data_IF_811934347338
#
_entry.id   IF_811934347338
#
_cell.length_a   1.000
_cell.length_b   1.000
_cell.length_c   1.000
_cell.angle_alpha   90.00
_cell.angle_beta   90.00
_cell.angle_gamma   90.00
#
_symmetry.space_group_name_H-M   'P 1'
#
loop_
_entity.id
_entity.type
_entity.pdbx_description
1 polymer ?
#
# COMPACT_ATOMS: atom_id res chain seq x y z
N UNK A 1 -27.26 -4.63 27.08
CA UNK A 1 -27.10 -5.08 25.85
C UNK A 1 -28.05 -4.50 25.00
N UNK A 2 -27.62 -3.61 23.69
CA UNK A 2 -28.19 -2.86 22.87
C UNK A 2 -27.46 -1.57 22.85
N UNK A 3 -26.40 -1.19 22.54
CA UNK A 3 -25.53 -0.18 22.55
C UNK A 3 -24.96 -0.64 20.96
N UNK A 4 -24.20 -1.55 20.93
CA UNK A 4 -23.31 -1.39 19.67
C UNK A 4 -23.78 -1.89 18.05
N UNK A 5 -24.79 -1.34 18.07
CA UNK A 5 -25.22 -0.59 16.34
C UNK A 5 -25.27 0.12 15.70
N UNK A 6 -24.92 1.03 16.57
CA UNK A 6 -25.27 2.87 16.09
C UNK A 6 -24.31 3.62 15.09
N UNK A 7 -23.16 2.45 15.85
CA UNK A 7 -21.97 3.24 15.35
C UNK A 7 -21.57 2.99 13.81
N UNK A 8 -21.75 2.07 13.34
CA UNK A 8 -21.08 1.19 11.88
C UNK A 8 -22.18 2.14 10.82
N UNK A 9 -23.46 2.58 11.12
CA UNK A 9 -24.53 3.27 10.33
C UNK A 9 -23.86 4.49 10.26
N UNK A 10 -23.16 5.27 10.97
CA UNK A 10 -22.83 6.68 10.90
C UNK A 10 -21.78 6.51 10.28
N UNK A 11 -20.61 5.81 9.57
CA UNK A 11 -20.15 6.13 9.09
C UNK A 11 -20.21 5.80 7.76
N UNK A 12 -21.13 4.94 7.15
CA UNK A 12 -21.40 4.77 5.87
C UNK A 12 -22.13 6.30 5.34
N UNK A 13 -22.93 6.90 6.36
CA UNK A 13 -23.62 8.05 5.72
C UNK A 13 -22.32 9.23 5.19
N UNK A 14 -21.60 9.99 5.76
CA UNK A 14 -20.51 10.79 6.06
C UNK A 14 -19.60 10.27 4.45
N UNK A 15 -19.33 8.94 4.56
CA UNK A 15 -18.90 8.37 3.00
C UNK A 15 -19.68 9.21 1.93
N UNK A 16 -20.90 9.05 1.92
CA UNK A 16 -21.59 9.93 0.74
C UNK A 16 -21.94 10.68 0.74
N UNK A 17 -21.90 11.61 1.50
CA UNK A 17 -21.46 13.38 1.80
C UNK A 17 -20.07 13.54 1.14
N UNK A 18 -19.51 13.35 1.68
CA UNK A 18 -17.75 13.19 0.80
C UNK A 18 -17.97 12.57 -0.94
N UNK A 19 -18.47 11.48 -1.23
CA UNK A 19 -18.87 11.53 -2.89
C UNK A 19 -19.85 12.25 -3.27
N UNK A 20 -20.66 12.92 -2.64
CA UNK A 20 -21.57 14.76 -3.31
C UNK A 20 -21.11 15.89 -3.42
N UNK A 21 -19.88 16.26 -2.43
CA UNK A 21 -19.02 17.56 -2.92
C UNK A 21 -18.49 18.07 -3.55
N UNK A 22 -17.45 16.52 -4.29
CA UNK A 22 -16.42 16.57 -5.20
C UNK A 22 -16.20 15.40 -5.98
N UNK A 23 -17.38 14.72 -6.46
CA UNK A 23 -17.56 12.98 -7.29
C UNK A 23 -16.01 12.45 -7.20
N UNK A 24 -15.53 11.37 -6.23
CA UNK A 24 -14.84 11.17 -6.81
C UNK A 24 -14.57 10.00 -7.27
N UNK A 25 -16.18 9.44 -8.06
CA UNK A 25 -15.78 8.57 -8.85
C UNK A 25 -15.13 8.93 -10.39
N UNK A 26 -15.20 10.58 -10.52
CA UNK A 26 -14.02 10.84 -11.10
C UNK A 26 -12.61 10.07 -11.50
N UNK A 27 -12.48 10.35 -10.44
CA UNK A 27 -10.82 9.76 -10.07
C UNK A 27 -10.80 9.13 -10.46
N UNK A 28 -11.73 7.68 -10.18
CA UNK A 28 -11.73 6.29 -10.27
C UNK A 28 -11.65 5.92 -11.92
N UNK A 29 -12.69 6.51 -12.52
CA UNK A 29 -12.61 6.21 -13.92
C UNK A 29 -11.58 5.73 -14.89
N UNK A 30 -10.70 6.55 -14.05
CA UNK A 30 -8.97 5.81 -15.24
C UNK A 30 -8.04 6.33 -14.16
N UNK A 31 -7.92 5.62 -13.37
CA UNK A 31 -6.72 5.59 -12.18
C UNK A 31 -4.93 5.88 -12.85
N UNK A 32 -4.26 6.46 -13.20
CA UNK A 32 -2.82 6.32 -14.06
C UNK A 32 -2.30 5.21 -13.65
N UNK A 33 -0.90 4.57 -13.86
CA UNK A 33 -0.51 3.89 -13.03
C UNK A 33 0.50 4.58 -11.81
N UNK A 34 0.46 3.47 -11.11
CA UNK A 34 1.85 4.24 -10.25
C UNK A 34 2.88 3.72 -10.24
N UNK A 35 3.86 4.89 -10.69
CA UNK A 35 5.13 4.94 -10.90
C UNK A 35 6.06 3.82 -9.73
N UNK A 36 6.82 2.97 -11.01
CA UNK A 36 7.85 2.50 -10.16
C UNK A 36 9.01 2.92 -9.71
N UNK A 37 10.36 3.13 -9.23
CA UNK A 37 11.46 3.82 -9.22
C UNK A 37 12.09 2.84 -10.71
N UNK A 38 13.04 3.67 -11.53
CA UNK A 38 13.93 2.85 -12.48
C UNK A 38 14.94 2.22 -11.81
N UNK A 39 15.69 2.09 -10.55
CA UNK A 39 16.29 1.44 -10.16
C UNK A 39 16.11 -0.15 -9.59
N UNK A 40 14.50 -0.35 -9.36
CA UNK A 40 13.89 -1.70 -9.38
C UNK A 40 13.64 -2.06 -10.65
N UNK A 41 13.25 -1.06 -11.47
CA UNK A 41 12.99 -1.92 -13.05
C UNK A 41 14.46 -2.51 -13.36
N UNK A 42 16.03 -1.63 -13.29
CA UNK A 42 17.19 -2.01 -13.60
C UNK A 42 17.27 -3.33 -12.72
N UNK A 43 16.73 -3.45 -11.54
CA UNK A 43 17.36 -4.97 -10.89
C UNK A 43 16.49 -5.86 -10.94
N UNK A 44 15.22 -6.07 -11.52
CA UNK A 44 14.62 -7.48 -12.35
C UNK A 44 14.81 -7.52 -13.55
N UNK A 45 15.30 -6.47 -14.24
CA UNK A 45 16.05 -7.01 -15.89
C UNK A 45 17.20 -7.93 -15.49
N UNK A 46 18.18 -7.30 -14.44
CA UNK A 46 19.18 -8.13 -14.53
C UNK A 46 18.62 -9.75 -13.68
N UNK A 47 18.06 -9.50 -12.67
CA UNK A 47 17.47 -11.06 -12.33
C UNK A 47 16.92 -11.71 -13.07
N UNK A 48 15.83 -11.05 -14.13
CA UNK A 48 15.02 -12.03 -15.25
C UNK A 48 16.06 -12.31 -16.12
N UNK A 49 16.99 -12.16 -16.21
CA UNK A 49 18.03 -12.43 -17.27
C UNK A 49 19.02 -13.75 -16.91
N UNK A 50 19.34 -14.15 -15.77
CA UNK A 50 19.97 -15.17 -15.57
C UNK A 50 19.15 -16.50 -15.27
N UNK A 51 19.74 -17.59 -16.09
CA UNK A 51 19.15 -18.44 -16.37
C UNK A 51 18.61 -19.60 -15.48
N UNK A 52 18.12 -19.38 -14.36
CA UNK A 52 17.61 -19.45 -13.42
C UNK A 52 17.11 -18.49 -12.14
N UNK A 53 15.71 -18.01 -12.37
CA UNK A 53 15.33 -16.83 -11.56
C UNK A 53 15.17 -17.37 -10.10
N UNK A 54 16.05 -16.28 -9.32
CA UNK A 54 15.53 -16.40 -7.72
C UNK A 54 14.68 -15.57 -7.44
N UNK A 55 13.20 -16.34 -7.30
CA UNK A 55 12.01 -15.58 -6.76
C UNK A 55 12.22 -14.70 -5.27
N UNK A 56 13.01 -15.00 -4.70
CA UNK A 56 13.14 -14.21 -3.29
C UNK A 56 13.73 -13.50 -3.80
N UNK A 57 14.85 -13.07 -4.40
CA UNK A 57 15.43 -12.04 -4.93
C UNK A 57 14.31 -10.89 -5.84
N UNK A 58 13.85 -11.13 -6.68
CA UNK A 58 12.31 -11.04 -7.02
C UNK A 58 11.72 -10.12 -6.59
N UNK A 59 10.92 -10.95 -5.38
CA UNK A 59 9.99 -10.61 -4.24
C UNK A 59 10.67 -9.31 -3.37
N UNK A 60 12.09 -9.53 -2.96
CA UNK A 60 12.81 -8.72 -2.42
C UNK A 60 12.72 -7.13 -2.78
N UNK A 61 13.15 -7.49 -4.25
CA UNK A 61 13.01 -6.06 -5.18
C UNK A 61 12.00 -5.25 -5.31
N UNK A 62 10.95 -6.13 -5.98
CA UNK A 62 8.82 -5.60 -5.82
C UNK A 62 8.91 -5.17 -4.17
N UNK A 63 9.24 -5.41 -3.18
CA UNK A 63 8.64 -5.30 -1.75
C UNK A 63 9.40 -4.08 -1.08
N UNK A 64 10.64 -3.57 -1.85
CA UNK A 64 11.76 -2.89 -1.57
C UNK A 64 10.83 -1.17 -2.24
N UNK A 65 10.09 -1.74 -2.91
CA UNK A 65 9.83 -0.72 -3.76
C UNK A 65 7.92 -0.63 -3.57
N UNK A 66 7.34 0.45 -3.00
CA UNK A 66 5.77 0.44 -3.10
C UNK A 66 5.24 0.71 -4.20
N UNK A 67 5.85 1.51 -4.83
CA UNK A 67 5.02 1.15 -6.91
C UNK A 67 4.83 0.22 -7.21
N UNK A 68 5.81 -0.63 -7.15
CA UNK A 68 5.93 -2.08 -7.65
C UNK A 68 5.25 -3.24 -6.72
N UNK A 69 5.10 -2.56 -5.65
CA UNK A 69 4.25 -3.83 -5.29
C UNK A 69 2.81 -3.47 -5.02
N UNK A 70 2.39 -2.21 -4.64
CA UNK A 70 1.43 -1.78 -5.86
C UNK A 70 0.58 -2.34 -6.45
N UNK A 71 1.62 -2.12 -7.95
CA UNK A 71 0.98 -2.81 -8.99
C UNK A 71 1.03 -4.22 -9.09
N UNK A 72 1.68 -4.64 -8.44
CA UNK A 72 1.74 -5.91 -8.36
C UNK A 72 0.07 -6.63 -7.74
N UNK A 73 0.18 -6.24 -6.65
CA UNK A 73 -1.24 -6.34 -5.75
C UNK A 73 -2.39 -5.83 -6.52
N UNK A 74 -2.47 -4.61 -7.30
CA UNK A 74 -3.50 -4.31 -8.06
C UNK A 74 -3.56 -5.26 -9.55
N UNK A 75 -2.80 -5.64 -10.23
CA UNK A 75 -3.03 -7.13 -10.81
C UNK A 75 -3.40 -8.13 -10.17
N UNK A 76 -2.81 -8.82 -8.80
CA UNK A 76 -3.40 -9.69 -8.48
C UNK A 76 -5.09 -9.45 -8.08
N UNK A 77 -5.12 -8.10 -7.69
CA UNK A 77 -6.66 -7.77 -7.32
C UNK A 77 -7.75 -8.30 -8.34
N UNK A 78 -6.80 -7.59 -9.88
CA UNK A 78 -7.66 -7.83 -11.08
C UNK A 78 -7.88 -9.15 -11.63
N UNK A 79 -7.51 -9.99 -11.52
CA UNK A 79 -7.06 -11.53 -12.26
C UNK A 79 -8.04 -12.39 -10.81
N UNK A 80 -7.28 -12.39 -9.50
CA UNK A 80 -8.71 -12.96 -8.38
C UNK A 80 -9.25 -11.82 -7.84
N UNK A 81 -10.54 -12.09 -8.20
CA UNK A 81 -11.62 -10.84 -7.39
C UNK A 81 -11.84 -11.75 -5.71
N UNK A 82 -11.75 -13.09 -5.88
CA UNK A 82 -12.25 -13.88 -5.19
C UNK A 82 -10.82 -14.20 -3.85
N UNK A 83 -11.39 -14.27 -2.92
CA UNK A 83 -10.45 -13.83 -1.42
C UNK A 83 -9.77 -15.60 -1.31
N UNK A 84 -10.23 -16.45 -1.83
CA UNK A 84 -9.85 -17.79 -1.24
C UNK A 84 -9.27 -18.04 -2.14
N UNK A 85 -9.25 -17.70 -4.02
CA UNK A 85 -7.87 -18.33 -4.70
C UNK A 85 -6.83 -17.58 -4.55
N UNK A 86 -6.95 -16.28 -3.99
CA UNK A 86 -5.80 -15.38 -4.21
C UNK A 86 -4.84 -15.64 -3.64
N UNK A 87 -2.97 -15.47 -4.17
CA UNK A 87 -1.89 -15.89 -3.60
C UNK A 87 -1.80 -14.66 -2.80
N UNK A 88 -1.39 -15.04 -1.61
CA UNK A 88 -0.79 -13.99 -0.08
C UNK A 88 0.36 -13.64 -0.86
N UNK A 89 1.54 -14.29 -1.07
CA UNK A 89 2.64 -14.29 -0.88
C UNK A 89 3.43 -13.69 -2.13
N UNK A 90 4.27 -12.75 -2.35
CA UNK A 90 4.57 -11.83 -3.52
C UNK A 90 5.42 -13.38 -4.33
N UNK A 91 5.94 -14.13 -3.80
CA UNK A 91 6.35 -15.06 -4.78
C UNK A 91 5.52 -15.57 -5.77
N UNK A 92 4.31 -15.97 -4.77
CA UNK A 92 2.95 -16.96 -5.35
C UNK A 92 2.51 -16.17 -6.58
N UNK A 93 2.32 -14.87 -6.16
CA UNK A 93 1.50 -13.78 -7.01
C UNK A 93 2.63 -13.88 -8.20
N UNK A 94 4.30 -13.86 -7.89
CA UNK A 94 5.21 -13.62 -9.22
C UNK A 94 4.53 -14.90 -10.22
N UNK A 95 4.51 -16.34 -9.81
CA UNK A 95 4.27 -17.56 -9.91
C UNK A 95 2.77 -17.60 -10.83
N UNK A 96 1.77 -16.87 -10.50
CA UNK A 96 0.35 -17.19 -10.98
C UNK A 96 0.28 -16.82 -12.07
N UNK A 97 1.15 -15.50 -12.64
CA UNK A 97 1.45 -14.94 -14.18
C UNK A 97 2.39 -16.32 -15.23
N UNK A 98 1.68 -17.04 -15.68
CA UNK A 98 2.61 -17.45 -17.42
C UNK A 98 3.29 -16.82 -18.01
N UNK A 99 3.18 -15.80 -17.97
CA UNK A 99 3.90 -14.78 -18.94
C UNK A 99 4.57 -13.45 -17.65
N UNK A 100 6.08 -12.93 -18.54
CA UNK A 100 6.73 -11.72 -17.63
C UNK A 100 5.07 -10.63 -17.59
N UNK A 101 4.30 -10.56 -17.83
CA UNK A 101 3.24 -9.49 -17.62
C UNK A 101 3.14 -9.22 -16.15
N UNK A 102 3.45 -9.51 -15.63
CA UNK A 102 3.31 -9.13 -14.09
C UNK A 102 4.63 -8.33 -14.02
N UNK A 103 5.25 -7.88 -15.29
CA UNK A 103 6.88 -7.14 -14.79
C UNK A 103 6.54 -6.38 -16.28
N UNK A 104 5.62 -6.33 -16.98
CA UNK A 104 5.32 -5.49 -17.68
C UNK A 104 4.25 -4.48 -17.22
N UNK A 105 3.58 -4.69 -16.20
CA UNK A 105 2.70 -3.97 -15.50
C UNK A 105 3.12 -3.23 -14.17
N UNK A 106 4.38 -3.61 -13.82
CA UNK A 106 5.03 -3.16 -12.55
C UNK A 106 6.04 -2.19 -13.24
N UNK A 107 6.33 -2.53 -14.47
CA UNK A 107 7.48 -1.83 -14.95
C UNK A 107 7.01 -0.50 -15.88
N UNK A 108 5.25 -1.04 -15.93
CA UNK A 108 5.00 0.13 -16.96
C UNK A 108 5.32 1.80 -16.86
N UNK A 109 5.53 2.24 -15.86
CA UNK A 109 5.55 3.56 -15.71
C UNK A 109 6.97 3.83 -14.59
N UNK A 110 8.24 4.32 -15.16
CA UNK A 110 9.12 4.06 -14.27
C UNK A 110 9.25 6.02 -14.19
N UNK A 111 10.45 5.86 -13.00
CA UNK A 111 10.38 7.28 -12.31
C UNK A 111 11.81 7.32 -11.77
N UNK A 112 12.62 8.53 -12.42
CA UNK A 112 13.94 8.81 -12.01
C UNK A 112 14.32 8.61 -10.27
N UNK A 113 15.22 8.35 -9.69
CA UNK A 113 15.80 8.35 -8.31
C UNK A 113 15.76 9.80 -7.91
N UNK A 114 16.15 10.78 -8.60
CA UNK A 114 15.51 12.28 -8.13
C UNK A 114 14.38 12.74 -7.93
N UNK A 115 13.13 11.83 -8.15
CA UNK A 115 11.97 11.93 -8.03
C UNK A 115 11.33 13.31 -6.47
N UNK A 116 10.25 13.58 -5.87
CA UNK A 116 9.85 13.87 -4.89
C UNK A 116 9.17 12.58 -4.32
N UNK A 117 8.65 11.85 -5.28
CA UNK A 117 8.11 10.50 -4.68
C UNK A 117 9.08 9.71 -3.76
N UNK A 118 10.81 9.96 -4.11
CA UNK A 118 11.41 8.47 -3.82
C UNK A 118 11.57 8.98 -1.89
N UNK A 119 11.53 10.25 -1.53
CA UNK A 119 11.32 10.58 0.04
C UNK A 119 10.15 9.66 0.64
N UNK A 120 9.31 10.22 -0.03
CA UNK A 120 7.76 9.21 0.22
C UNK A 120 7.91 7.52 0.12
N UNK A 121 8.50 7.40 -0.52
CA UNK A 121 8.90 5.80 -0.88
C UNK A 121 9.69 5.10 0.55
N UNK A 122 10.95 5.91 0.24
CA UNK A 122 12.07 5.61 1.62
C UNK A 122 11.04 5.73 2.54
N UNK A 123 10.30 6.56 3.11
CA UNK A 123 9.15 6.51 4.12
C UNK A 123 8.95 5.52 4.39
N UNK A 124 7.81 5.32 3.52
CA UNK A 124 6.95 4.08 3.29
C UNK A 124 7.72 2.83 3.83
N UNK A 125 8.97 2.82 3.02
CA UNK A 125 9.46 1.70 3.44
C UNK A 125 9.97 1.21 5.10
N UNK A 126 10.38 2.25 5.14
CA UNK A 126 10.96 2.17 6.60
C UNK A 126 9.62 1.89 7.71
N UNK A 127 8.59 2.98 7.77
CA UNK A 127 7.91 2.07 8.41
C UNK A 127 7.07 0.61 8.24
N UNK A 128 7.39 0.25 6.81
CA UNK A 128 6.97 -1.24 6.77
C UNK A 128 8.13 -2.24 7.03
N UNK A 129 9.83 -1.67 7.14
CA UNK A 129 10.28 -2.84 8.06
C UNK A 129 10.20 -2.47 9.37
N UNK A 130 9.82 -1.09 10.32
CA UNK A 130 9.75 -1.37 11.73
C UNK A 130 8.68 -1.84 12.24
N UNK A 131 7.38 -2.07 11.11
CA UNK A 131 5.87 -2.68 11.43
C UNK A 131 5.90 -4.13 11.41
N UNK A 132 7.05 -4.78 10.42
CA UNK A 132 7.40 -6.28 10.43
C UNK A 132 8.14 -6.59 11.52
N UNK A 133 9.61 -5.84 12.19
CA UNK A 133 10.16 -6.10 13.23
C UNK A 133 9.41 -6.33 14.41
N UNK A 134 8.46 -4.90 14.62
CA UNK A 134 7.07 -5.02 16.01
C UNK A 134 6.48 -6.35 15.67
N UNK A 135 5.69 -6.83 14.38
CA UNK A 135 4.94 -7.82 14.66
C UNK A 135 5.28 -9.42 15.21
N UNK A 136 6.45 -9.81 15.25
CA UNK A 136 7.51 -10.62 15.45
C UNK A 136 7.63 -10.58 16.71
N UNK A 137 6.97 -9.46 17.55
CA UNK A 137 7.01 -9.66 18.82
C UNK A 137 5.44 -9.72 19.68
N UNK A 138 4.56 -9.62 18.60
CA UNK A 138 2.90 -9.57 18.81
C UNK A 138 2.27 -10.71 18.23
N UNK A 139 2.05 -12.01 19.14
CA UNK A 139 1.72 -12.88 18.95
C UNK A 139 -0.07 -12.96 18.25
N UNK A 140 0.12 -14.34 17.21
CA UNK A 140 -0.94 -14.00 16.06
C UNK A 140 -1.25 -13.12 15.02
N UNK A 141 0.02 -12.22 14.91
CA UNK A 141 0.23 -11.11 13.62
C UNK A 141 0.97 -11.74 12.64
N UNK A 142 1.04 -11.30 11.87
CA UNK A 142 1.86 -12.16 10.71
C UNK A 142 2.92 -10.84 10.05
N UNK A 143 3.82 -10.90 10.32
CA UNK A 143 4.87 -9.92 10.01
C UNK A 143 5.29 -10.06 8.54
N UNK A 144 4.90 -10.78 7.63
CA UNK A 144 4.48 -10.09 6.33
C UNK A 144 3.27 -9.41 6.28
N UNK A 145 2.10 -9.59 6.47
CA UNK A 145 1.20 -8.42 6.02
C UNK A 145 1.23 -7.30 6.90
N UNK A 146 2.20 -7.23 8.35
CA UNK A 146 2.66 -6.08 8.69
C UNK A 146 3.38 -5.24 7.95
N UNK A 147 4.49 -6.07 6.89
CA UNK A 147 5.05 -5.34 6.00
C UNK A 147 4.26 -4.67 5.41
N UNK A 148 3.56 -5.36 4.30
CA UNK A 148 2.08 -4.71 3.57
C UNK A 148 1.38 -3.65 4.02
N UNK A 149 0.89 -4.09 5.36
CA UNK A 149 0.25 -2.80 5.67
C UNK A 149 0.65 -1.31 6.25
N UNK A 150 2.28 -2.03 6.42
CA UNK A 150 3.14 -0.79 7.01
C UNK A 150 3.53 0.14 5.69
N UNK A 151 3.92 -0.41 4.77
CA UNK A 151 4.56 -0.18 3.32
C UNK A 151 3.39 0.60 2.66
N UNK A 152 2.03 0.43 2.64
CA UNK A 152 1.11 1.14 1.77
C UNK A 152 0.01 1.26 3.15
N UNK A 153 0.10 2.03 4.33
CA UNK A 153 -0.57 2.48 4.98
C UNK A 153 -0.87 3.85 4.55
N UNK A 154 0.12 4.45 3.71
CA UNK A 154 -0.48 6.05 3.38
C UNK A 154 -0.58 5.84 2.09
N UNK A 155 -1.47 4.88 1.37
CA UNK A 155 -2.39 4.65 0.25
C UNK A 155 -3.22 5.76 -0.02
N UNK A 156 -3.73 6.16 0.95
CA UNK A 156 -4.85 7.60 0.70
C UNK A 156 -4.08 8.92 0.58
N UNK A 157 -2.61 9.21 0.54
CA UNK A 157 -1.64 10.15 0.45
C UNK A 157 -1.20 10.12 -1.26
N UNK A 158 -1.37 9.00 -1.82
CA UNK A 158 -1.15 9.02 -3.20
C UNK A 158 -1.68 10.25 -4.57
N UNK A 159 -2.59 10.54 -4.36
CA UNK A 159 -3.84 11.11 -5.50
C UNK A 159 -2.73 12.68 -5.22
N UNK A 160 -2.11 12.64 -4.08
CA UNK A 160 -0.96 14.26 -3.87
C UNK A 160 0.19 13.62 -4.05
N UNK A 161 1.06 12.97 -3.67
CA UNK A 161 2.23 12.74 -3.98
C UNK A 161 2.22 12.41 -5.17
N UNK A 162 1.36 12.25 -6.45
CA UNK A 162 1.53 11.70 -7.63
C UNK A 162 0.86 13.11 -8.56
N UNK A 163 0.25 13.64 -7.98
CA UNK A 163 -0.68 15.28 -8.52
C UNK A 163 -1.84 14.28 -9.09
N UNK A 164 -2.26 13.79 -9.04
CA UNK A 164 -3.99 13.38 -9.90
C UNK A 164 -4.74 14.24 -9.12
N UNK A 165 -4.67 14.61 -7.75
CA UNK A 165 -5.42 16.22 -7.63
C UNK A 165 -4.80 17.20 -7.12
N UNK A 166 -5.47 17.87 -7.48
CA UNK A 166 -4.81 19.62 -7.44
C UNK A 166 -5.73 20.28 -5.70
N UNK A 167 -6.26 19.34 -5.26
CA UNK A 167 -7.45 19.86 -3.87
C UNK A 167 -6.09 18.91 -2.95
N UNK A 168 -5.43 20.35 -2.04
CA UNK A 168 -4.68 19.78 -0.62
C UNK A 168 -5.86 19.11 0.80
N UNK A 169 -6.63 17.94 0.37
CA UNK A 169 -7.06 17.43 1.03
C UNK A 169 -6.71 16.87 2.77
N UNK A 170 -7.20 17.35 3.79
CA UNK A 170 -6.99 17.25 5.22
C UNK A 170 -6.60 15.70 4.93
N UNK A 171 -6.14 15.70 6.14
CA UNK A 171 -5.77 13.86 6.88
C UNK A 171 -6.97 12.77 6.91
N UNK A 172 -8.48 13.72 7.39
CA UNK A 172 -9.30 12.90 7.16
C UNK A 172 -9.48 12.57 5.72
N UNK A 173 -9.51 13.23 4.97
CA UNK A 173 -10.02 12.62 3.59
C UNK A 173 -8.74 11.88 2.82
N UNK A 174 -7.81 12.45 3.35
CA UNK A 174 -6.57 10.80 2.52
C UNK A 174 -7.03 9.36 3.31
N UNK A 175 -7.59 9.23 4.62
CA UNK A 175 -7.85 8.17 5.07
C UNK A 175 -9.13 7.89 4.36
N UNK A 176 -9.80 8.34 4.10
CA UNK A 176 -11.12 7.65 3.46
C UNK A 176 -10.98 7.29 1.87
N UNK A 177 -9.69 8.15 1.20
CA UNK A 177 -9.58 8.06 0.06
C UNK A 177 -8.51 6.41 -0.35
N UNK A 178 -7.55 6.56 0.94
CA UNK A 178 -6.84 5.56 1.10
C UNK A 178 -7.87 3.95 0.99
N UNK A 179 -9.10 3.94 1.62
CA UNK A 179 -10.16 2.84 1.70
C UNK A 179 -10.21 2.69 1.03
N UNK A 180 -11.22 4.17 -0.04
CA UNK A 180 -11.73 3.89 -1.47
C UNK A 180 -10.78 3.40 -2.58
N UNK A 181 -9.14 3.53 -2.36
CA UNK A 181 -8.12 3.26 -3.51
C UNK A 181 -7.90 1.64 -2.95
N UNK A 182 -8.15 1.19 -2.02
CA UNK A 182 -8.12 -0.24 -1.91
C UNK A 182 -8.92 -1.39 -1.77
N UNK A 183 -10.06 -0.76 -1.87
CA UNK A 183 -11.22 -1.14 -2.65
C UNK A 183 -11.27 -1.50 -4.05
N UNK A 184 -11.17 -0.53 -4.85
CA UNK A 184 -11.13 -0.26 -5.93
C UNK A 184 -10.03 -1.35 -6.46
N UNK A 185 -8.60 -1.34 -6.06
CA UNK A 185 -7.67 -2.32 -6.29
C UNK A 185 -7.68 -3.73 -6.06
N UNK A 186 -8.65 -3.93 -5.05
CA UNK A 186 -9.22 -5.15 -4.55
C UNK A 186 -7.91 -5.62 -4.16
N UNK A 187 -6.98 -4.66 -3.25
CA UNK A 187 -6.39 -4.88 -2.14
C UNK A 187 -7.01 -6.07 -1.62
N UNK A 188 -5.74 -6.86 -0.19
CA UNK A 188 -6.25 -8.03 0.18
C UNK A 188 -7.12 -7.68 1.53
N UNK A 189 -7.63 -8.47 1.96
CA UNK A 189 -8.74 -8.41 2.57
C UNK A 189 -8.19 -8.14 4.47
N UNK A 190 -7.60 -8.49 4.68
CA UNK A 190 -6.38 -8.18 5.97
C UNK A 190 -5.99 -6.40 5.80
N UNK A 191 -5.41 -6.33 4.47
CA UNK A 191 -4.75 -4.87 4.36
C UNK A 191 -6.20 -4.07 3.88
N UNK A 192 -7.66 -3.97 3.79
CA UNK A 192 -8.78 -3.20 3.72
C UNK A 192 -9.36 -3.43 5.39
N UNK A 193 -9.16 -4.40 6.17
CA UNK A 193 -9.58 -4.41 7.84
C UNK A 193 -8.37 -3.12 8.11
N UNK A 194 -7.36 -3.48 8.11
CA UNK A 194 -5.95 -2.88 8.90
C UNK A 194 -6.45 -1.38 8.66
N UNK A 195 -6.85 -0.71 7.62
CA UNK A 195 -7.27 0.97 7.04
C UNK A 195 -8.24 1.35 7.68
N UNK A 196 -9.23 0.30 7.63
CA UNK A 196 -10.57 0.61 8.49
C UNK A 196 -10.45 0.74 9.77
N UNK A 197 -9.64 -0.06 10.43
CA UNK A 197 -9.22 0.01 12.18
C UNK A 197 -8.44 0.98 12.30
N UNK A 198 -7.60 1.59 11.57
CA UNK A 198 -6.73 3.02 10.93
C UNK A 198 -7.84 4.18 11.59
N UNK A 199 -8.94 4.10 10.79
CA UNK A 199 -9.69 5.31 10.75
C UNK A 199 -10.70 5.45 12.10
N UNK A 200 -10.47 4.74 12.93
CA UNK A 200 -11.13 4.64 14.02
C UNK A 200 -10.85 4.56 15.59
N UNK A 201 -10.61 5.80 15.99
CA UNK A 201 -9.61 6.73 16.76
C UNK A 201 -10.05 5.70 18.65
N UNK A 202 -11.66 5.33 18.02
CA UNK A 202 -11.78 4.67 19.30
C UNK A 202 -11.86 3.39 19.75
N UNK A 203 -11.14 2.27 19.14
CA UNK A 203 -10.12 0.91 18.80
C UNK A 203 -9.22 0.79 19.37
N UNK A 204 -8.85 0.57 20.55
CA UNK A 204 -7.08 -0.30 20.41
C UNK A 204 -6.97 -1.18 19.55
N UNK A 205 -6.72 -1.24 18.50
CA UNK A 205 -6.66 -2.11 17.08
C UNK A 205 -5.41 -2.38 17.30
N UNK A 206 -4.81 -3.70 16.98
CA UNK A 206 -3.74 -4.06 16.93
C UNK A 206 -2.85 -3.73 15.75
N UNK A 207 -3.55 -3.37 14.75
CA UNK A 207 -2.83 -3.04 13.63
C UNK A 207 -2.66 -1.19 13.94
N UNK A 208 -3.69 -0.76 14.37
CA UNK A 208 -3.26 1.00 14.97
C UNK A 208 -2.21 0.71 15.63
N UNK A 209 -1.80 0.52 17.14
CA UNK A 209 -0.74 0.29 17.63
C UNK A 209 0.76 0.04 17.16
N UNK A 210 0.62 -1.09 16.32
CA UNK A 210 1.78 -1.37 15.71
C UNK A 210 2.32 -0.13 14.76
N UNK A 211 1.17 -0.09 14.15
CA UNK A 211 1.45 1.18 12.78
C UNK A 211 1.42 2.65 13.59
N UNK A 212 1.27 3.32 14.42
CA UNK A 212 1.49 4.25 14.93
C UNK A 212 3.21 4.45 16.12
N UNK A 213 3.49 2.92 16.48
CA UNK A 213 4.99 2.71 16.70
C UNK A 213 5.95 2.60 15.92
N UNK A 214 5.65 2.22 14.49
CA UNK A 214 6.28 1.47 13.53
C UNK A 214 6.85 3.24 12.35
N UNK A 215 5.35 4.37 12.37
CA UNK A 215 5.42 5.24 12.04
C UNK A 215 6.77 6.39 13.27
N UNK A 216 6.30 6.24 14.45
CA UNK A 216 7.33 7.02 15.39
C UNK A 216 8.49 6.60 15.64
N UNK A 217 8.95 5.04 14.98
CA UNK A 217 10.49 4.80 14.87
C UNK A 217 10.64 5.24 13.93
N UNK A 218 10.05 5.11 12.30
CA UNK A 218 10.75 5.66 11.46
C UNK A 218 10.96 6.89 11.03
N UNK A 219 10.51 7.63 11.91
CA UNK A 219 9.98 9.33 11.49
C UNK A 219 11.93 9.32 12.51
N UNK A 220 12.11 8.72 13.90
CA UNK A 220 13.08 9.09 14.65
C UNK A 220 14.64 8.44 13.93
N UNK A 221 14.46 7.49 13.24
CA UNK A 221 15.54 6.88 12.36
C UNK A 221 15.94 7.89 10.45
N UNK A 222 14.95 8.43 10.26
CA UNK A 222 15.59 9.67 9.66
C UNK A 222 16.86 10.37 9.83
N UNK A 223 17.89 9.78 8.50
CA UNK A 223 19.05 10.07 8.69
C UNK A 223 19.34 11.90 8.63
N UNK A 224 20.26 12.37 9.35
CA UNK A 224 19.96 13.98 9.97
C UNK A 224 20.50 14.68 8.72
N UNK A 225 20.60 14.31 7.07
CA UNK A 225 21.23 14.77 6.33
C UNK A 225 20.01 15.60 5.27
N UNK A 226 18.79 15.66 5.76
CA UNK A 226 17.70 16.81 5.00
C UNK A 226 17.22 18.23 5.83
N UNK A 227 17.97 18.03 6.93
CA UNK A 227 17.61 19.58 7.45
C UNK A 227 18.70 20.70 6.94
N UNK A 228 18.59 21.22 6.11
CA UNK A 228 19.06 22.19 5.23
C UNK A 228 17.73 23.35 4.21
#
# INVERSE_FOLDING_TARGET
MQEDQYAVVETSLYISDILSSSSPNRLLDSLPNIPTMMTTRLRLELLLQEPSIDLSAVSEVILSDPGATLQLLRLIGEEYPNDEDRPTRIEDCIVSFNSNRWYEVVCALSIPQSSHVLAHWEYWRRVAQCARELAKCVDGLSPEEAYLVGLLSQLGTLPHILGWNNDTGSSAEHSAVGVMLADYWHLPTYFCCAIQELQSPASSSRWGEILQMAQAVAIKSEPAAFQD
#
